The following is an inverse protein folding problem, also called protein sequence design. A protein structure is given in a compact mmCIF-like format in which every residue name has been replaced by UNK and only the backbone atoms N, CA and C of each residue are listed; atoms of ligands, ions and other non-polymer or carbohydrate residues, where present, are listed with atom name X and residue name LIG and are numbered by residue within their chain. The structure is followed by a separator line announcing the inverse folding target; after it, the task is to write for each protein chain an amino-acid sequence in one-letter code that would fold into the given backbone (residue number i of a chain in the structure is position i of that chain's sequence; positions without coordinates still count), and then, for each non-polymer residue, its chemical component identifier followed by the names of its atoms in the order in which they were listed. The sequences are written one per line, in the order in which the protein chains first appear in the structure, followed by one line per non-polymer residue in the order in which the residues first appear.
data_IF_272883964197
#
_entry.id   IF_272883964197
#
_cell.length_a   1.000
_cell.length_b   1.000
_cell.length_c   1.000
_cell.angle_alpha   90.00
_cell.angle_beta   90.00
_cell.angle_gamma   90.00
#
_symmetry.space_group_name_H-M   'P 1'
#
loop_
_entity.id
_entity.type
_entity.pdbx_description
1 polymer ?
#
# COMPACT_ATOMS: atom_id res chain seq x y z
N UNK A 1 -10.25 -1.89 -5.99
CA UNK A 1 -10.10 -1.91 -5.25
C UNK A 1 -10.43 -1.86 -3.77
N UNK A 2 -10.14 -2.29 -2.67
CA UNK A 2 -10.79 -2.62 -1.46
C UNK A 2 -10.06 -1.81 0.01
N UNK A 3 -10.99 -1.46 0.60
CA UNK A 3 -10.77 -0.60 1.47
C UNK A 3 -10.86 -1.17 2.67
N UNK A 4 -10.05 -1.59 3.75
CA UNK A 4 -10.06 -2.18 5.11
C UNK A 4 -10.21 -1.74 6.27
N UNK A 5 -11.17 -0.94 7.37
CA UNK A 5 -11.13 -0.26 7.95
C UNK A 5 -11.33 -0.96 9.22
N UNK A 6 -10.74 -1.12 10.40
CA UNK A 6 -10.99 -1.49 11.78
C UNK A 6 -12.44 -1.43 12.10
N UNK A 7 -13.49 -2.01 11.99
CA UNK A 7 -14.75 -2.06 12.90
C UNK A 7 -15.05 -0.85 14.41
N UNK A 8 -13.96 -0.53 14.80
CA UNK A 8 -13.73 0.04 15.93
C UNK A 8 -13.98 1.31 15.57
N UNK A 9 -13.42 1.93 14.23
CA UNK A 9 -12.53 3.46 14.25
C UNK A 9 -13.59 3.84 13.23
N UNK A 10 -14.57 2.45 12.00
CA UNK A 10 -15.38 3.45 11.43
C UNK A 10 -16.70 3.62 12.23
N UNK A 11 -17.06 3.08 13.56
CA UNK A 11 -17.89 3.57 14.32
C UNK A 11 -18.07 5.01 14.50
N UNK A 12 -16.66 5.25 15.28
CA UNK A 12 -16.19 6.11 15.67
C UNK A 12 -15.84 7.82 14.87
N UNK A 13 -16.16 7.08 13.43
CA UNK A 13 -16.02 8.42 12.62
C UNK A 13 -17.24 8.92 11.53
N UNK A 14 -17.58 9.62 11.06
CA UNK A 14 -18.85 9.87 10.26
C UNK A 14 -18.50 9.33 8.67
N UNK A 15 -19.77 8.42 8.37
CA UNK A 15 -19.75 7.82 6.88
C UNK A 15 -18.93 8.40 5.99
N UNK A 16 -19.31 10.15 5.99
CA UNK A 16 -18.76 10.86 4.96
C UNK A 16 -17.31 10.88 4.46
N UNK A 17 -16.61 11.17 6.01
CA UNK A 17 -15.21 11.38 6.13
C UNK A 17 -14.77 9.59 6.07
N UNK A 18 -14.82 8.85 6.45
CA UNK A 18 -14.35 7.67 6.23
C UNK A 18 -14.75 7.24 4.45
N UNK A 19 -15.21 7.80 3.78
CA UNK A 19 -15.62 7.49 2.70
C UNK A 19 -14.53 8.51 1.59
N UNK A 20 -14.42 9.77 2.18
CA UNK A 20 -13.39 10.76 1.87
C UNK A 20 -12.19 10.20 1.74
N UNK A 21 -11.62 9.87 3.12
CA UNK A 21 -10.18 9.22 3.18
C UNK A 21 -10.26 7.76 2.51
N UNK A 22 -11.40 7.18 1.94
CA UNK A 22 -10.71 5.66 1.58
C UNK A 22 -10.76 6.40 -0.20
N UNK A 23 -11.28 7.22 -0.31
CA UNK A 23 -11.04 8.13 -1.94
C UNK A 23 -9.60 8.17 -2.16
N UNK A 24 -9.10 9.23 -1.15
CA UNK A 24 -8.01 9.50 -1.19
C UNK A 24 -6.76 8.88 -1.03
N UNK A 25 -6.78 7.56 0.07
CA UNK A 25 -6.01 6.49 -0.24
C UNK A 25 -5.88 5.64 -1.70
N UNK A 26 -6.94 5.83 -2.45
CA UNK A 26 -7.23 5.20 -3.83
C UNK A 26 -6.36 5.98 -4.51
N UNK A 27 -6.38 7.77 -4.26
CA UNK A 27 -5.65 8.46 -5.46
C UNK A 27 -4.30 8.08 -5.13
N UNK A 28 -3.51 8.02 -3.87
CA UNK A 28 -2.60 8.01 -3.55
C UNK A 28 -1.60 7.01 -3.85
N UNK A 29 -2.74 5.73 -4.05
CA UNK A 29 -1.83 4.12 -4.33
C UNK A 29 -1.90 4.18 -6.41
N UNK A 30 -2.70 4.69 -6.83
CA UNK A 30 -2.89 4.70 -8.31
C UNK A 30 -1.63 5.82 -8.42
N UNK A 31 -1.79 7.19 -8.11
CA UNK A 31 -0.62 8.13 -8.56
C UNK A 31 0.98 7.62 -8.17
N UNK A 32 0.92 6.72 -6.95
CA UNK A 32 2.55 5.75 -6.63
C UNK A 32 2.79 5.35 -7.88
N UNK A 33 1.84 3.97 -8.21
CA UNK A 33 1.44 3.22 -9.40
C UNK A 33 2.21 3.84 -10.91
N UNK A 34 1.30 4.91 -11.11
CA UNK A 34 1.78 5.97 -12.27
C UNK A 34 3.21 6.52 -12.31
N UNK A 35 3.45 6.66 -11.27
CA UNK A 35 4.99 7.54 -10.95
C UNK A 35 6.05 6.19 -11.26
N UNK A 36 5.59 5.38 -10.71
CA UNK A 36 6.60 3.91 -10.66
C UNK A 36 6.96 4.29 -12.03
N UNK A 37 5.62 3.44 -12.81
CA UNK A 37 5.65 3.39 -14.37
C UNK A 37 6.43 4.02 -15.31
N UNK A 38 5.90 5.75 -15.14
CA UNK A 38 6.96 6.99 -15.79
C UNK A 38 8.54 6.97 -15.52
N UNK A 39 8.91 6.36 -14.07
CA UNK A 39 10.07 6.85 -13.47
C UNK A 39 10.88 5.01 -14.07
N UNK A 40 10.09 4.13 -14.46
CA UNK A 40 10.67 2.79 -14.87
C UNK A 40 11.70 3.35 -15.79
N UNK A 41 12.68 1.97 -16.27
CA UNK A 41 13.58 1.37 -17.73
C UNK A 41 13.13 -0.04 -18.37
N UNK A 42 12.30 -0.39 -17.21
CA UNK A 42 12.14 -1.92 -17.79
C UNK A 42 10.64 -1.61 -18.62
N UNK A 43 10.74 -2.33 -19.93
CA UNK A 43 9.68 -3.01 -21.13
C UNK A 43 8.45 -3.07 -20.14
N UNK A 44 8.66 -4.27 -19.06
CA UNK A 44 7.63 -4.59 -18.70
C UNK A 44 6.79 -3.90 -17.76
N UNK A 45 7.81 -3.29 -17.15
CA UNK A 45 6.93 -2.25 -16.28
C UNK A 45 6.71 -0.75 -16.90
N UNK A 46 6.75 -0.55 -17.66
CA UNK A 46 6.51 0.71 -18.24
C UNK A 46 5.65 0.81 -19.48
N UNK A 47 5.88 -0.05 -20.42
CA UNK A 47 4.70 -0.66 -21.64
C UNK A 47 3.64 -1.68 -20.87
N UNK A 48 3.69 -2.60 -20.55
CA UNK A 48 3.27 -3.78 -19.83
C UNK A 48 2.60 -3.40 -18.67
N UNK A 49 2.87 -2.24 -17.84
CA UNK A 49 2.18 -2.03 -16.56
C UNK A 49 2.48 -3.14 -15.30
N UNK A 50 3.30 -4.16 -15.62
CA UNK A 50 3.90 -4.91 -14.34
C UNK A 50 4.24 -4.71 -13.21
N UNK A 51 3.43 -4.33 -12.66
CA UNK A 51 3.77 -3.25 -11.15
C UNK A 51 2.07 -3.54 -10.21
N UNK A 52 2.31 -3.65 -9.04
CA UNK A 52 1.08 -3.36 -8.45
C UNK A 52 1.86 -2.38 -6.63
N UNK A 53 0.74 -1.59 -6.72
CA UNK A 53 1.11 -0.39 -5.43
C UNK A 53 0.16 -0.90 -4.39
N UNK A 54 0.36 -1.20 -2.69
CA UNK A 54 -0.53 -1.07 -2.00
C UNK A 54 -0.31 -0.43 -0.42
N UNK A 55 -0.52 0.29 -0.05
CA UNK A 55 -0.74 0.66 1.18
C UNK A 55 -1.18 -0.30 2.43
N UNK A 56 -0.39 -0.08 3.32
CA UNK A 56 -0.53 -1.10 4.67
C UNK A 56 -0.77 0.10 5.95
N UNK A 57 -1.31 -0.73 7.24
CA UNK A 57 -1.22 -0.30 8.11
C UNK A 57 0.22 -0.61 8.87
N UNK A 58 -0.04 0.33 9.96
CA UNK A 58 1.35 -0.43 10.77
C UNK A 58 1.63 -1.56 11.17
N UNK A 59 0.48 -2.64 11.33
CA UNK A 59 0.25 -3.91 11.80
C UNK A 59 -0.10 -4.82 10.66
N UNK A 60 0.57 -4.34 9.42
CA UNK A 60 0.31 -4.87 8.15
C UNK A 60 -0.45 -5.19 7.17
N UNK A 61 -1.95 -4.42 8.17
CA UNK A 61 -3.31 -4.78 7.12
C UNK A 61 -3.40 -4.33 6.35
N UNK A 62 -3.75 -4.87 5.15
CA UNK A 62 -3.94 -3.65 3.75
C UNK A 62 -5.45 -2.72 3.81
N UNK A 63 -4.84 -1.52 3.62
CA UNK A 63 -5.65 -0.66 3.47
C UNK A 63 -5.86 -0.01 2.26
N UNK A 64 -5.07 -0.30 1.42
CA UNK A 64 -5.56 -0.07 0.09
C UNK A 64 -4.84 -0.68 -1.08
N UNK A 65 -5.26 -0.57 -2.42
CA UNK A 65 -4.00 -1.86 -3.11
C UNK A 65 -5.05 -0.86 -4.66
N UNK A 66 -3.79 -0.98 -5.93
CA UNK A 66 -4.16 -0.88 -6.89
C UNK A 66 -3.66 -1.89 -7.92
N UNK A 67 -4.34 -2.44 -8.43
CA UNK A 67 -3.86 -4.05 -8.95
C UNK A 67 -3.49 -3.75 -10.64
N UNK A 68 -2.82 -3.74 -11.19
CA UNK A 68 -2.51 -3.86 -12.74
C UNK A 68 -2.84 -5.46 -13.32
N UNK A 69 -1.96 -5.82 -12.06
CA UNK A 69 -1.67 -7.57 -12.06
C UNK A 69 -2.08 -8.43 -11.02
N UNK A 70 -2.89 -8.93 -10.87
CA UNK A 70 -3.56 -9.43 -9.89
C UNK A 70 -2.44 -10.91 -8.97
N UNK A 71 -1.60 -11.52 -9.91
CA UNK A 71 -0.81 -12.01 -9.12
C UNK A 71 0.20 -11.30 -7.82
N UNK A 72 0.50 -10.36 -8.11
CA UNK A 72 0.87 -9.93 -6.82
C UNK A 72 0.36 -9.55 -5.56
N UNK A 73 -0.73 -9.55 -5.57
CA UNK A 73 -1.80 -9.35 -4.54
C UNK A 73 -1.17 -11.22 -3.71
N UNK A 74 -0.95 -11.56 -4.28
CA UNK A 74 -0.46 -12.92 -3.17
C UNK A 74 1.12 -12.52 -2.71
N UNK A 75 1.83 -12.04 -3.70
CA UNK A 75 3.30 -11.76 -2.70
C UNK A 75 2.68 -10.58 -1.56
N UNK A 76 2.44 -9.72 -1.69
CA UNK A 76 2.25 -8.69 -0.30
C UNK A 76 1.84 -9.31 0.91
N UNK A 77 0.88 -10.44 0.85
CA UNK A 77 0.98 -11.07 2.28
C UNK A 77 2.48 -12.19 2.29
N UNK A 78 3.13 -12.38 1.75
CA UNK A 78 4.77 -12.67 2.32
C UNK A 78 5.59 -11.56 2.53
N UNK A 79 5.67 -10.46 1.37
CA UNK A 79 6.43 -9.79 1.67
C UNK A 79 6.52 -8.81 3.18
N UNK A 80 4.80 -8.49 3.19
CA UNK A 80 4.75 -7.28 4.09
C UNK A 80 5.25 -7.42 5.78
N UNK A 81 5.10 -8.48 5.98
CA UNK A 81 6.03 -9.49 7.74
C UNK A 81 7.32 -9.05 7.91
N UNK A 82 7.91 -9.21 6.46
CA UNK A 82 9.58 -9.39 6.23
C UNK A 82 10.03 -7.57 6.58
N UNK A 83 8.92 -7.33 5.65
CA UNK A 83 9.49 -5.28 5.13
C UNK A 83 9.41 -5.18 6.87
N UNK A 84 8.12 -4.93 7.77
CA UNK A 84 8.11 -4.85 8.76
C UNK A 84 9.31 -5.00 9.86
N UNK A 85 9.64 -6.06 9.97
CA UNK A 85 10.59 -6.39 10.80
C UNK A 85 11.97 -5.89 10.02
N UNK A 86 12.63 -5.57 8.79
CA UNK A 86 13.47 -5.26 8.38
C UNK A 86 13.35 -3.56 9.21
N UNK A 87 12.06 -2.92 8.67
CA UNK A 87 12.03 -1.57 9.02
C UNK A 87 11.83 -1.61 10.63
N UNK A 88 11.75 -2.59 11.36
CA UNK A 88 12.20 -2.30 13.28
C UNK A 88 13.33 -2.89 13.38
N UNK A 89 14.34 -2.97 12.84
CA UNK A 89 15.86 -3.24 13.08
C UNK A 89 16.48 -1.80 12.50
N UNK A 90 15.71 -1.48 11.54
CA UNK A 90 16.69 -0.53 11.12
C UNK A 90 16.24 0.83 11.76
N UNK A 91 15.09 1.05 12.56
CA UNK A 91 14.59 2.11 13.57
C UNK A 91 15.87 1.66 14.74
N UNK A 92 15.42 0.21 15.46
CA UNK A 92 16.68 0.26 16.25
C UNK A 92 18.18 0.77 16.22
N UNK A 93 18.69 0.66 14.85
CA UNK A 93 19.84 1.29 14.71
C UNK A 93 20.47 2.71 14.23
N UNK A 94 19.13 2.86 14.35
CA UNK A 94 18.88 4.56 14.41
C UNK A 94 19.28 5.41 15.41
N UNK A 95 18.41 4.55 16.40
CA UNK A 95 18.35 5.12 18.36
C UNK A 95 19.68 4.74 18.49
N UNK A 96 20.51 4.01 17.77
CA UNK A 96 21.61 3.95 18.65
C UNK A 96 23.10 4.56 17.61
N UNK A 97 22.98 5.60 16.83
CA UNK A 97 23.62 6.53 15.70
C UNK A 97 23.45 7.52 16.56
#
# INVERSE_FOLDING_TARGET
MTLAVPAERTAALDPITVEVIGAALSSIVEETGEALIRASYSTNVKERRDCSTALFDLKGRTLCQAEHIPIHLGSFIGIVPHVRKLHALAEIGRAHV
#
